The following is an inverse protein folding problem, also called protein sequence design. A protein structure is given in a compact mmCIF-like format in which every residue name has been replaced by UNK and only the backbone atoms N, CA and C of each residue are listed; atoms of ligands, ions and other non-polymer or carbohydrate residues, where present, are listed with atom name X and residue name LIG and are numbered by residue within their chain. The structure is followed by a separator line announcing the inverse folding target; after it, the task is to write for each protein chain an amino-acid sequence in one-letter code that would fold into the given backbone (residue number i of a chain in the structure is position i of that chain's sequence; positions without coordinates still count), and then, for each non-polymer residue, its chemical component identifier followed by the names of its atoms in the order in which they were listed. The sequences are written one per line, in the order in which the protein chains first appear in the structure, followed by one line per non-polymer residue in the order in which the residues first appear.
data_IF_606910204448
#
_entry.id   IF_606910204448
#
_cell.length_a   1.000
_cell.length_b   1.000
_cell.length_c   1.000
_cell.angle_alpha   90.00
_cell.angle_beta   90.00
_cell.angle_gamma   90.00
#
_symmetry.space_group_name_H-M   'P 1'
#
loop_
_entity.id
_entity.type
_entity.pdbx_description
1 polymer ?
#
# COMPACT_ATOMS: atom_id res chain seq x y z
N UNK A 1 6.53 3.05 26.04
CA UNK A 1 6.08 2.56 24.55
C UNK A 1 5.60 3.18 23.73
N UNK A 2 5.96 3.22 22.41
CA UNK A 2 5.32 4.17 21.43
C UNK A 2 4.52 3.47 20.77
N UNK A 3 2.92 3.87 20.63
CA UNK A 3 2.26 3.67 19.46
C UNK A 3 2.05 4.10 18.10
N UNK A 4 1.91 3.38 17.11
CA UNK A 4 1.70 4.03 15.76
C UNK A 4 0.72 4.88 15.40
N UNK A 5 1.11 6.21 14.93
CA UNK A 5 -0.09 7.44 15.12
C UNK A 5 -0.58 7.41 13.64
N UNK A 6 -1.77 6.99 13.52
CA UNK A 6 -2.80 6.62 12.15
C UNK A 6 -3.61 6.00 12.41
N UNK A 7 -4.32 6.32 11.56
CA UNK A 7 -6.03 5.59 11.25
C UNK A 7 -6.02 4.36 9.82
N UNK A 8 -6.41 3.25 10.12
CA UNK A 8 -7.08 2.57 9.21
C UNK A 8 -8.28 1.90 9.04
N UNK A 9 -8.71 2.08 8.13
CA UNK A 9 -10.34 1.67 7.81
C UNK A 9 -10.09 0.69 7.01
N UNK A 10 -10.98 -0.66 7.39
CA UNK A 10 -10.87 -1.32 6.00
C UNK A 10 -12.52 -1.38 5.83
N UNK A 11 -12.34 -1.56 4.48
CA UNK A 11 -13.35 -2.03 4.24
C UNK A 11 -13.90 -3.02 2.74
N UNK A 12 -15.23 -3.69 1.92
CA UNK A 12 -14.94 -4.52 0.95
C UNK A 12 -15.13 -3.51 -0.59
N UNK A 13 -14.58 -3.99 -1.54
CA UNK A 13 -14.78 -3.17 -2.78
C UNK A 13 -14.70 -4.48 -3.78
N UNK A 14 -15.62 -3.82 -4.76
CA UNK A 14 -15.75 -4.76 -5.65
C UNK A 14 -14.30 -5.71 -6.67
N UNK A 15 -13.71 -5.06 -6.25
CA UNK A 15 -12.04 -5.57 -6.78
C UNK A 15 -11.20 -6.33 -5.73
N UNK A 16 -11.91 -6.66 -4.38
CA UNK A 16 -11.11 -7.03 -3.45
C UNK A 16 -11.51 -5.92 -2.08
N UNK A 17 -10.32 -5.87 -1.34
CA UNK A 17 -9.93 -5.22 -0.22
C UNK A 17 -9.57 -3.84 -0.43
N UNK A 18 -10.55 -2.77 0.21
CA UNK A 18 -10.20 -1.61 0.35
C UNK A 18 -9.45 -1.28 1.99
N UNK A 19 -8.24 -0.22 1.75
CA UNK A 19 -7.81 0.03 3.21
C UNK A 19 -7.68 1.59 3.07
N UNK A 20 -7.81 2.44 3.89
CA UNK A 20 -7.48 3.93 3.79
C UNK A 20 -6.63 3.89 5.04
N UNK A 21 -5.80 4.81 5.26
CA UNK A 21 -4.78 5.22 5.52
C UNK A 21 -4.48 6.75 5.85
N UNK A 22 -4.55 7.22 7.22
CA UNK A 22 -4.70 8.76 7.02
C UNK A 22 -3.60 8.88 8.97
N UNK A 23 -3.00 9.79 8.64
CA UNK A 23 -1.52 9.84 9.71
C UNK A 23 -0.16 10.68 9.08
N UNK A 24 0.60 10.59 9.95
CA UNK A 24 1.75 11.35 9.58
C UNK A 24 2.68 9.86 8.78
N UNK A 25 3.45 10.10 7.62
CA UNK A 25 4.13 9.12 7.01
C UNK A 25 5.40 9.09 7.26
N UNK A 26 5.64 7.80 8.73
CA UNK A 26 6.92 8.20 9.32
C UNK A 26 7.11 6.33 9.02
N UNK A 27 8.48 5.92 8.66
CA UNK A 27 8.73 4.38 8.80
C UNK A 27 7.86 3.50 9.48
N UNK A 28 7.89 3.88 11.09
CA UNK A 28 7.33 3.60 12.07
C UNK A 28 5.73 3.11 11.54
N UNK A 29 5.11 4.12 11.52
CA UNK A 29 4.00 4.16 10.54
C UNK A 29 2.83 3.45 9.26
N UNK A 30 4.55 3.56 8.47
CA UNK A 30 4.09 2.61 7.31
C UNK A 30 4.35 1.24 7.65
N UNK A 31 5.24 1.08 8.00
CA UNK A 31 5.59 -0.41 8.61
C UNK A 31 3.79 -0.88 9.66
N UNK A 32 3.73 0.02 10.35
CA UNK A 32 2.75 -0.71 10.84
C UNK A 32 1.38 -0.59 10.28
N UNK A 33 0.87 -0.02 9.42
CA UNK A 33 -0.53 -0.21 8.79
C UNK A 33 -0.05 -1.52 7.63
N UNK A 34 1.06 -1.94 7.01
CA UNK A 34 1.28 -2.62 6.30
C UNK A 34 1.12 -4.02 6.77
N UNK A 35 1.76 -4.02 7.76
CA UNK A 35 0.90 -5.08 9.12
C UNK A 35 0.05 -5.62 9.11
N UNK A 36 -0.52 -4.39 9.55
CA UNK A 36 -2.69 -4.18 9.63
C UNK A 36 -3.06 -5.26 8.46
N UNK A 37 -2.64 -4.66 7.19
CA UNK A 37 -3.15 -5.23 5.94
C UNK A 37 -2.70 -6.49 5.92
N UNK A 38 -1.55 -6.61 5.88
CA UNK A 38 -1.48 -8.47 6.11
C UNK A 38 -2.28 -9.35 7.23
N UNK A 39 -2.63 -8.52 8.15
CA UNK A 39 -3.29 -9.64 9.25
C UNK A 39 -4.75 -9.78 8.98
N UNK A 40 -5.02 -8.00 7.88
CA UNK A 40 -6.48 -7.92 7.74
C UNK A 40 -6.73 -9.44 6.56
N UNK A 41 -5.94 -9.10 5.37
CA UNK A 41 -5.85 -10.73 4.19
C UNK A 41 -5.88 -11.70 4.70
N UNK A 42 -5.25 -11.75 5.88
CA UNK A 42 -4.96 -13.50 6.54
C UNK A 42 -6.09 -13.39 7.17
N UNK A 43 -7.55 -12.60 7.55
CA UNK A 43 -8.44 -13.12 7.92
C UNK A 43 -9.77 -13.31 6.73
N UNK A 44 -9.39 -12.45 6.11
CA UNK A 44 -10.32 -12.15 4.85
C UNK A 44 -9.67 -11.79 3.23
N UNK A 45 -9.16 -13.05 3.02
CA UNK A 45 -8.34 -12.73 2.10
C UNK A 45 -9.17 -12.30 0.38
N UNK A 46 -8.07 -11.39 0.18
CA UNK A 46 -8.98 -10.88 -1.45
C UNK A 46 -7.67 -11.46 -2.54
N UNK A 47 -8.37 -10.98 -3.66
CA UNK A 47 -7.41 -11.14 -4.90
C UNK A 47 -6.70 -10.02 -5.17
N UNK A 48 -7.18 -8.66 -4.86
CA UNK A 48 -6.56 -7.46 -4.88
C UNK A 48 -6.73 -6.69 -3.68
N UNK A 49 -6.19 -5.42 -3.77
CA UNK A 49 -5.70 -4.49 -2.35
C UNK A 49 -6.18 -3.07 -3.15
N UNK A 50 -6.66 -2.20 -2.85
CA UNK A 50 -6.90 -0.80 -3.32
C UNK A 50 -6.47 0.15 -1.95
N UNK A 51 -5.13 0.77 -1.71
CA UNK A 51 -5.26 0.97 -0.52
C UNK A 51 -5.01 2.10 -1.27
N UNK A 52 -5.50 3.39 -0.05
CA UNK A 52 -5.69 5.09 -0.33
C UNK A 52 -4.94 5.16 0.67
N UNK A 53 -3.88 5.94 0.22
CA UNK A 53 -2.94 6.44 1.28
C UNK A 53 -2.63 7.81 1.61
N UNK A 54 -3.83 8.47 2.37
CA UNK A 54 -3.59 9.45 3.03
C UNK A 54 -2.68 10.09 3.73
N UNK A 55 -1.25 9.17 4.12
CA UNK A 55 -0.81 10.15 4.98
C UNK A 55 0.00 10.95 4.54
N UNK A 56 0.23 11.76 5.58
CA UNK A 56 0.78 12.99 5.14
C UNK A 56 2.43 13.32 5.79
N UNK A 57 3.32 14.40 4.91
CA UNK A 57 4.90 14.68 6.25
C UNK A 57 5.63 14.29 4.52
N UNK A 58 6.93 14.08 5.10
CA UNK A 58 8.18 14.16 4.25
C UNK A 58 8.12 12.37 3.56
N UNK A 59 8.15 12.72 2.54
CA UNK A 59 8.22 11.30 1.86
C UNK A 59 9.48 10.41 1.95
N UNK A 60 9.48 9.09 2.38
CA UNK A 60 10.11 8.17 3.00
C UNK A 60 11.25 8.14 1.64
N UNK A 61 12.62 7.93 2.49
CA UNK A 61 13.58 8.00 1.56
C UNK A 61 13.83 6.31 1.12
N UNK A 62 14.75 6.14 -0.14
CA UNK A 62 14.79 5.13 -1.07
C UNK A 62 14.65 3.97 -0.03
N UNK A 63 15.76 4.36 0.95
CA UNK A 63 16.25 3.36 1.86
C UNK A 63 15.32 2.62 2.79
N UNK A 64 14.39 3.70 3.23
CA UNK A 64 13.07 3.34 4.03
C UNK A 64 12.42 2.34 3.45
N UNK A 65 12.09 2.37 1.90
CA UNK A 65 11.31 1.54 1.05
C UNK A 65 11.60 0.35 1.14
N UNK A 66 12.91 0.40 0.50
CA UNK A 66 13.61 -1.17 0.47
C UNK A 66 13.52 -1.75 2.17
N UNK A 67 13.50 -1.34 2.86
CA UNK A 67 14.19 -1.85 4.07
C UNK A 67 12.00 -2.09 4.67
N UNK A 68 11.15 -1.73 4.44
CA UNK A 68 9.62 -1.81 4.29
C UNK A 68 9.38 -3.10 3.54
N UNK A 69 9.71 -3.11 2.37
CA UNK A 69 9.67 -4.14 1.56
C UNK A 69 10.37 -5.30 1.49
N UNK A 70 11.42 -5.59 2.13
CA UNK A 70 12.00 -6.37 2.51
C UNK A 70 11.32 -7.27 3.51
N UNK A 71 10.74 -6.11 4.60
CA UNK A 71 10.06 -6.47 5.74
C UNK A 71 8.42 -7.40 5.23
N UNK A 72 8.33 -7.10 4.17
CA UNK A 72 6.87 -7.80 3.65
C UNK A 72 6.52 -9.02 3.10
N UNK A 73 8.08 -9.21 2.53
CA UNK A 73 8.56 -10.72 1.21
C UNK A 73 7.92 -11.73 2.18
N UNK A 74 7.59 -12.70 1.74
CA UNK A 74 6.87 -13.96 2.29
C UNK A 74 5.60 -13.80 2.79
N UNK A 75 5.11 -12.50 3.01
CA UNK A 75 3.67 -12.58 3.94
C UNK A 75 2.48 -12.78 3.13
N UNK A 76 2.73 -13.12 1.56
CA UNK A 76 1.66 -13.11 0.64
C UNK A 76 0.68 -12.14 -0.15
N UNK A 77 1.97 -11.00 -0.22
CA UNK A 77 1.63 -9.59 -0.67
C UNK A 77 1.69 -9.69 -2.22
N UNK A 78 2.48 -10.54 -2.67
CA UNK A 78 2.84 -11.09 -4.60
C UNK A 78 2.08 -12.10 -4.92
N UNK A 79 0.78 -12.82 -3.95
CA UNK A 79 -0.33 -13.43 -4.59
C UNK A 79 -1.44 -12.41 -4.83
N UNK A 80 -1.40 -10.81 -4.72
CA UNK A 80 -2.43 -9.88 -4.93
C UNK A 80 -2.08 -9.07 -5.87
N UNK A 81 -3.14 -8.09 -6.47
CA UNK A 81 -2.61 -7.00 -7.41
C UNK A 81 -2.95 -5.69 -6.29
N UNK A 82 -1.66 -5.13 -6.14
CA UNK A 82 -1.99 -3.89 -4.89
C UNK A 82 -1.99 -2.86 -5.90
N UNK A 83 -3.28 -1.49 -5.85
CA UNK A 83 -3.11 -0.33 -6.21
C UNK A 83 -3.18 0.69 -5.54
N UNK A 84 -1.74 1.38 -5.18
CA UNK A 84 -1.26 2.10 -4.11
C UNK A 84 -1.97 3.77 -4.17
N UNK A 85 -2.88 4.43 -3.93
CA UNK A 85 -3.15 5.51 -4.23
C UNK A 85 -2.57 6.03 -3.87
N UNK A 86 -2.47 8.22 -4.05
CA UNK A 86 -1.33 8.80 -2.97
C UNK A 86 -2.37 10.03 -3.52
N UNK A 87 -3.51 10.64 -2.88
CA UNK A 87 -4.27 11.63 -3.53
C UNK A 87 -3.28 12.87 -2.91
N UNK A 88 -2.50 12.78 -1.78
CA UNK A 88 -2.15 14.39 -1.84
C UNK A 88 -0.54 14.56 -2.59
N UNK A 89 -0.05 13.69 -3.56
CA UNK A 89 0.38 13.58 -4.22
C UNK A 89 1.87 12.66 -4.53
N UNK A 90 2.37 12.53 -6.14
CA UNK A 90 3.08 11.52 -6.14
C UNK A 90 4.65 11.99 -5.81
N UNK A 91 5.34 11.64 -5.84
CA UNK A 91 7.09 11.33 -5.95
C UNK A 91 7.47 11.48 -7.36
N UNK A 92 8.36 12.12 -7.54
CA UNK A 92 9.63 12.28 -8.81
C UNK A 92 9.73 10.51 -9.26
N UNK A 93 10.00 9.85 -7.78
CA UNK A 93 10.54 8.59 -8.01
C UNK A 93 10.04 7.63 -6.72
N UNK A 94 8.63 6.91 -7.65
CA UNK A 94 7.84 6.18 -6.18
C UNK A 94 8.71 4.40 -6.01
N UNK A 95 9.54 4.63 -4.81
CA UNK A 95 10.13 3.56 -4.74
C UNK A 95 9.56 2.48 -3.93
N UNK A 96 8.11 3.08 -3.72
CA UNK A 96 7.49 1.87 -3.50
C UNK A 96 7.00 0.74 -4.16
N UNK A 97 6.74 1.33 -5.75
CA UNK A 97 6.49 0.82 -6.55
C UNK A 97 7.87 -0.05 -7.37
N UNK A 98 8.49 0.37 -7.10
CA UNK A 98 9.91 -0.06 -7.97
C UNK A 98 10.24 -1.62 -6.56
N UNK A 99 10.55 -1.06 -5.59
CA UNK A 99 10.83 -1.99 -4.72
C UNK A 99 10.35 -3.08 -4.81
N UNK A 100 8.73 -2.66 -4.72
CA UNK A 100 7.92 -4.08 -5.27
C UNK A 100 7.48 -4.44 -5.99
N UNK A 101 8.04 -3.95 -7.28
CA UNK A 101 8.01 -4.81 -8.33
C UNK A 101 9.14 -5.71 -8.43
N UNK A 102 10.56 -5.55 -7.80
CA UNK A 102 11.34 -5.52 -8.01
C UNK A 102 11.55 -7.20 -7.27
N UNK A 103 10.52 -7.29 -5.98
CA UNK A 103 10.24 -8.10 -5.38
C UNK A 103 9.17 -9.21 -5.43
N UNK A 104 9.08 -9.22 -6.54
CA UNK A 104 7.92 -9.66 -7.12
C UNK A 104 6.14 -9.94 -6.96
N UNK A 105 6.27 -8.48 -6.61
CA UNK A 105 4.72 -8.04 -6.22
C UNK A 105 3.95 -7.42 -7.74
N UNK A 106 2.66 -7.42 -7.70
CA UNK A 106 2.09 -6.99 -8.55
C UNK A 106 0.96 -5.41 -8.13
N UNK A 107 2.21 -4.42 -7.94
CA UNK A 107 1.93 -3.30 -6.96
C UNK A 107 2.35 -2.38 -8.26
N UNK A 108 1.46 -0.81 -7.99
CA UNK A 108 1.41 0.09 -8.84
C UNK A 108 0.60 1.33 -8.15
N UNK A 109 1.73 2.31 -8.59
CA UNK A 109 0.89 3.84 -7.83
C UNK A 109 -0.02 4.68 -8.91
N UNK A 110 -0.98 5.08 -7.92
CA UNK A 110 -2.04 6.34 -8.64
C UNK A 110 -1.73 7.62 -8.00
N UNK A 111 -2.30 8.29 -8.61
CA UNK A 111 -2.49 9.54 -8.28
C UNK A 111 -4.34 9.64 -7.72
N UNK A 112 -4.93 9.13 -8.66
CA UNK A 112 -6.38 8.73 -8.08
C UNK A 112 -7.12 7.88 -8.00
N UNK A 113 -7.87 7.66 -7.06
CA UNK A 113 -8.55 6.31 -6.99
C UNK A 113 -9.21 5.65 -8.36
N UNK A 114 -9.58 6.33 -9.08
CA UNK A 114 -10.58 6.30 -10.34
C UNK A 114 -9.79 5.44 -11.37
N UNK A 115 -8.23 5.65 -11.75
CA UNK A 115 -7.30 5.21 -12.80
C UNK A 115 -7.05 3.83 -11.61
N UNK A 116 -7.01 3.65 -10.55
CA UNK A 116 -6.18 2.80 -9.71
C UNK A 116 -7.63 1.29 -9.86
N UNK A 117 -8.50 2.08 -9.75
CA UNK A 117 -9.96 0.84 -9.91
C UNK A 117 -10.08 0.27 -11.16
N UNK A 118 -9.64 1.34 -12.08
CA UNK A 118 -9.24 0.82 -13.69
C UNK A 118 -8.15 -0.26 -14.10
N UNK A 119 -7.39 -0.02 -13.20
CA UNK A 119 -6.14 -1.21 -13.21
C UNK A 119 -6.55 -2.33 -12.45
N UNK A 120 -7.28 -2.17 -11.20
CA UNK A 120 -7.37 -3.53 -10.73
C UNK A 120 -8.69 -4.39 -11.30
N UNK A 121 -9.20 -4.07 -12.26
CA UNK A 121 -10.56 -4.03 -12.81
C UNK A 121 -10.27 -4.97 -14.45
N UNK A 122 -9.19 -4.34 -14.99
CA UNK A 122 -9.03 -3.96 -16.46
C UNK A 122 -7.57 -4.95 -16.52
N UNK A 123 -6.74 -4.89 -15.42
CA UNK A 123 -5.18 -5.23 -15.80
C UNK A 123 -4.64 -4.33 -16.54
N UNK A 124 -5.25 -2.81 -16.83
CA UNK A 124 -4.41 -2.10 -17.79
C UNK A 124 -3.57 -1.30 -17.35
N UNK A 125 -2.34 -0.75 -17.41
CA UNK A 125 -1.44 -0.46 -17.38
C UNK A 125 -1.41 1.20 -17.85
#
# INVERSE_FOLDING_TARGET
MTQASFEIIFSAHPAGLKARVQGEGSLENTLAYWQAIVAELATRPAPALLLIDEMHGDPLPEHDWQQLVEAMKGTGLDQLRIAHVKPLGLQSIEYCELFALEAGMHARVFPDEDEAVMWLRHGLS
#
